data_IF_681720213541
#
_entry.id   IF_681720213541
#
_cell.length_a   1.000
_cell.length_b   1.000
_cell.length_c   1.000
_cell.angle_alpha   90.00
_cell.angle_beta   90.00
_cell.angle_gamma   90.00
#
_symmetry.space_group_name_H-M   'P 1'
#
loop_
_entity.id
_entity.type
_entity.pdbx_description
1 polymer ?
#
# COMPACT_ATOMS: atom_id res chain seq x y z
N UNK A 1 -2.23 -17.59 1.37
CA UNK A 1 -1.63 -16.16 0.92
C UNK A 1 -3.26 -16.06 -0.63
N UNK A 2 -3.85 -14.89 0.05
CA UNK A 2 -4.30 -14.21 -1.09
C UNK A 2 -3.81 -13.47 -1.79
N UNK A 3 -4.31 -13.69 -2.66
CA UNK A 3 -4.00 -12.32 -4.03
C UNK A 3 -5.12 -11.06 -4.44
N UNK A 4 -4.82 -10.00 -4.11
CA UNK A 4 -6.03 -8.61 -4.84
C UNK A 4 -4.93 -7.93 -5.62
N UNK A 5 -5.84 -7.97 -6.44
CA UNK A 5 -5.79 -6.59 -7.48
C UNK A 5 -6.30 -5.96 -7.11
N UNK A 6 -5.61 -4.22 -7.74
CA UNK A 6 -6.73 -2.75 -7.13
C UNK A 6 -5.83 -2.35 -8.09
N UNK A 7 -6.92 -1.54 -8.82
CA UNK A 7 -6.99 -0.19 -9.83
C UNK A 7 -6.19 0.77 -9.08
N UNK A 8 -5.09 0.77 -9.17
CA UNK A 8 -4.02 1.31 -8.37
C UNK A 8 -4.86 3.83 -8.16
N UNK A 9 -5.72 4.05 -9.37
CA UNK A 9 -6.32 5.61 -9.62
C UNK A 9 -7.39 5.02 -8.62
N UNK A 10 -8.32 4.14 -8.43
CA UNK A 10 -9.31 3.79 -8.20
C UNK A 10 -9.46 3.65 -6.60
N UNK A 11 -8.30 2.84 -5.68
CA UNK A 11 -7.65 3.27 -5.06
C UNK A 11 -7.00 4.69 -4.31
N UNK A 12 -6.62 5.08 -4.98
CA UNK A 12 -5.91 6.67 -4.81
C UNK A 12 -7.19 7.82 -4.66
N UNK A 13 -7.91 7.52 -5.39
CA UNK A 13 -10.13 8.02 -5.54
C UNK A 13 -10.19 7.59 -3.73
N UNK A 14 -10.61 6.46 -3.72
CA UNK A 14 -10.60 6.17 -2.56
C UNK A 14 -10.36 6.42 -1.07
N UNK A 15 -8.95 6.88 -1.49
CA UNK A 15 -8.05 7.23 -0.03
C UNK A 15 -8.58 8.91 0.29
N UNK A 16 -8.92 9.44 -0.95
CA UNK A 16 -9.29 11.12 -1.12
C UNK A 16 -10.58 11.17 -0.63
N UNK A 17 -11.53 10.21 -0.81
CA UNK A 17 -13.07 10.41 -0.60
C UNK A 17 -13.18 9.97 0.79
N UNK A 18 -12.27 9.20 1.55
CA UNK A 18 -12.37 8.81 2.82
C UNK A 18 -11.80 9.99 3.49
N UNK A 19 -10.60 10.64 2.67
CA UNK A 19 -10.01 11.76 4.17
C UNK A 19 -8.95 10.52 4.89
N UNK A 20 -8.47 9.48 4.43
CA UNK A 20 -7.67 8.61 5.25
C UNK A 20 -6.43 7.74 4.41
N UNK A 21 -5.57 7.53 5.33
CA UNK A 21 -4.03 7.30 4.86
C UNK A 21 -4.05 5.78 4.29
N UNK A 22 -3.38 5.29 3.11
CA UNK A 22 -3.41 4.00 2.32
C UNK A 22 -2.81 2.93 3.75
N UNK A 23 -2.26 3.13 4.57
CA UNK A 23 -1.90 2.67 5.97
C UNK A 23 -3.39 2.37 6.37
N UNK A 24 -4.03 3.37 7.08
CA UNK A 24 -5.29 2.78 7.52
C UNK A 24 -5.99 2.01 6.97
N UNK A 25 -5.92 1.24 5.53
CA UNK A 25 -7.18 0.76 4.81
C UNK A 25 -6.27 -0.20 5.13
N UNK A 26 -5.06 -0.14 4.95
CA UNK A 26 -4.11 -1.89 5.19
C UNK A 26 -4.10 -2.31 6.29
N UNK A 27 -4.79 -1.73 7.40
CA UNK A 27 -4.68 -1.81 9.00
C UNK A 27 -5.70 -1.97 8.80
N UNK A 28 -7.03 -2.10 8.46
CA UNK A 28 -8.26 -2.64 8.35
C UNK A 28 -8.34 -4.03 7.65
N UNK A 29 -7.32 -4.02 6.90
CA UNK A 29 -7.09 -5.47 5.98
C UNK A 29 -6.44 -6.37 6.44
N UNK A 30 -5.92 -6.15 7.29
CA UNK A 30 -5.31 -7.00 8.28
C UNK A 30 -6.29 -8.38 9.32
N UNK A 31 -5.90 -9.71 8.72
CA UNK A 31 -6.93 -10.69 8.88
C UNK A 31 -6.32 -11.57 9.98
N UNK A 32 -4.88 -11.61 10.15
CA UNK A 32 -4.25 -13.05 10.65
C UNK A 32 -3.53 -13.88 8.86
N UNK A 33 -3.83 -13.43 7.90
CA UNK A 33 -3.31 -13.98 6.89
C UNK A 33 -2.54 -12.71 5.92
N UNK A 34 -1.51 -13.06 5.40
CA UNK A 34 -0.52 -12.43 4.24
C UNK A 34 -1.49 -12.65 2.73
N UNK A 35 -1.35 -11.16 2.49
CA UNK A 35 -2.18 -10.93 1.20
C UNK A 35 -1.27 -10.58 0.34
N UNK A 36 -0.99 -10.95 -1.03
CA UNK A 36 -0.19 -10.04 -2.31
C UNK A 36 -1.39 -9.01 -2.69
N UNK A 37 -0.90 -7.63 -2.53
CA UNK A 37 -1.76 -6.70 -3.12
C UNK A 37 -0.85 -6.45 -4.39
N UNK A 38 -1.63 -6.72 -5.44
CA UNK A 38 -1.14 -6.27 -7.25
C UNK A 38 -1.64 -5.02 -7.26
N UNK A 39 -1.11 -3.70 -7.37
CA UNK A 39 -1.12 -2.27 -8.11
C UNK A 39 -1.70 -2.68 -9.35
N UNK A 40 -2.34 -2.38 -10.20
CA UNK A 40 -2.71 -2.67 -12.18
C UNK A 40 -3.17 -0.87 -11.92
N UNK A 41 -2.64 -0.67 -13.00
CA UNK A 41 -2.95 0.72 -13.86
C UNK A 41 -4.43 0.50 -14.35
N UNK A 42 -4.95 1.23 -14.78
CA UNK A 42 -6.33 1.54 -16.17
C UNK A 42 -5.96 0.32 -17.06
N UNK A 43 -4.49 -0.13 -17.44
CA UNK A 43 -5.46 -0.91 -18.49
C UNK A 43 -4.47 -2.20 -18.08
N UNK A 44 -4.72 -2.77 -17.01
CA UNK A 44 -4.06 -3.66 -15.89
C UNK A 44 -3.07 -3.99 -15.78
N UNK A 45 -1.58 -3.50 -15.91
CA UNK A 45 -0.74 -3.69 -16.08
C UNK A 45 -0.12 -3.42 -15.06
N UNK A 46 0.60 -4.05 -14.04
CA UNK A 46 1.41 -4.11 -12.86
C UNK A 46 1.77 -2.73 -12.60
N UNK A 47 1.62 -1.82 -11.99
CA UNK A 47 2.50 -0.64 -11.46
C UNK A 47 3.50 -1.06 -9.99
N UNK A 48 3.13 -2.23 -9.09
CA UNK A 48 3.87 -2.57 -8.08
C UNK A 48 3.04 -3.53 -7.21
N UNK A 49 3.60 -4.60 -6.66
CA UNK A 49 3.23 -5.44 -5.92
C UNK A 49 3.96 -4.53 -3.96
N UNK A 50 2.38 -4.95 -3.46
CA UNK A 50 3.02 -5.37 -2.05
C UNK A 50 2.07 -6.53 -1.53
N UNK A 51 2.80 -6.49 -0.30
CA UNK A 51 2.33 -7.47 0.33
C UNK A 51 2.35 -6.97 2.18
N UNK A 52 1.14 -7.16 2.35
CA UNK A 52 0.28 -6.75 3.35
C UNK A 52 0.78 -7.98 4.47
N UNK A 53 1.31 -7.34 4.69
CA UNK A 53 1.62 -8.39 6.23
C UNK A 53 0.17 -9.30 7.28
N UNK A 54 0.61 -9.92 8.14
CA UNK A 54 -0.80 -10.65 8.69
C UNK A 54 -0.60 -10.27 9.95
N UNK A 55 0.13 -9.19 10.80
CA UNK A 55 0.02 -8.27 11.89
C UNK A 55 0.11 -6.60 11.79
N UNK A 56 -0.21 -5.87 12.61
CA UNK A 56 -0.05 -4.44 12.82
C UNK A 56 1.10 -4.08 12.92
N UNK A 57 1.80 -5.21 13.66
CA UNK A 57 3.16 -4.87 13.95
C UNK A 57 4.55 -4.55 12.69
N UNK A 58 4.19 -5.58 11.93
CA UNK A 58 4.94 -5.71 10.87
C UNK A 58 4.79 -4.32 9.54
N UNK A 59 2.97 -4.31 10.11
CA UNK A 59 2.75 -2.88 8.84
C UNK A 59 2.97 -1.60 9.54
N UNK A 60 3.54 -1.43 10.56
CA UNK A 60 4.02 -0.32 11.19
C UNK A 60 5.67 -0.36 11.04
N UNK A 61 6.20 -1.36 10.81
CA UNK A 61 7.53 -1.07 10.54
C UNK A 61 7.62 -1.00 9.03
N UNK A 62 6.92 -1.52 8.28
CA UNK A 62 6.59 -1.12 6.74
C UNK A 62 6.40 0.23 6.65
N UNK A 63 5.54 0.53 7.31
CA UNK A 63 5.53 2.62 7.33
C UNK A 63 6.46 3.34 7.44
N UNK A 64 7.36 2.70 8.40
CA UNK A 64 8.66 3.60 9.18
C UNK A 64 9.58 3.59 7.71
N UNK A 65 9.77 2.22 7.33
CA UNK A 65 10.85 2.12 6.22
C UNK A 65 10.32 2.93 4.67
N UNK A 66 9.18 3.01 4.77
CA UNK A 66 8.81 3.45 3.57
C UNK A 66 8.76 4.76 3.93
N UNK A 67 8.37 6.00 4.81
CA UNK A 67 8.49 6.98 5.16
C UNK A 67 9.44 7.08 4.47
N UNK A 68 11.03 6.36 5.58
CA UNK A 68 12.24 6.91 5.38
C UNK A 68 12.68 7.02 4.06
N UNK A 69 12.49 5.51 3.05
CA UNK A 69 12.53 6.18 1.82
C UNK A 69 12.21 6.49 0.81
N UNK A 70 11.36 7.35 0.95
CA UNK A 70 10.57 8.41 0.29
C UNK A 70 10.87 9.74 0.65
N UNK A 71 11.25 9.81 1.90
CA UNK A 71 11.82 11.22 2.51
C UNK A 71 13.34 11.37 1.88
N UNK A 72 13.98 9.98 1.52
CA UNK A 72 15.00 10.23 1.30
C UNK A 72 15.54 10.30 -0.56
N UNK A 73 14.47 9.23 -1.09
CA UNK A 73 13.87 9.19 -2.26
C UNK A 73 13.49 10.86 -2.89
N UNK A 74 12.76 11.64 -2.38
CA UNK A 74 12.23 13.35 -2.52
C UNK A 74 13.23 14.23 -2.07
N UNK A 75 14.62 13.78 -1.37
CA UNK A 75 15.38 14.70 -1.28
C UNK A 75 16.77 14.91 -2.16
N UNK A 76 16.48 13.44 -3.33
CA UNK A 76 17.67 13.54 -4.03
C UNK A 76 16.79 13.88 -5.51
N UNK A 77 15.90 14.79 -5.50
CA UNK A 77 15.33 15.02 -6.87
C UNK A 77 15.09 17.01 -6.82
N UNK A 78 15.90 17.52 -6.01
CA UNK A 78 16.68 18.92 -5.37
C UNK A 78 17.61 19.03 -6.47
#
# INVERSE_FOLDING_TARGET
>A
MKKIEIKAEQFFELLRLKDTSMWAIFSQMIDGEEKEMIFLDSEDKILFNYILPDNQEKLEEDRIKFSKEFAEKHAHLN
#
